data_IF_331707282270
#
_entry.id   IF_331707282270
#
_cell.length_a   1.000
_cell.length_b   1.000
_cell.length_c   1.000
_cell.angle_alpha   90.00
_cell.angle_beta   90.00
_cell.angle_gamma   90.00
#
_symmetry.space_group_name_H-M   'P 1'
#
loop_
_entity.id
_entity.type
_entity.pdbx_description
1 polymer ?
#
# COMPACT_ATOMS: atom_id res chain seq x y z
N UNK A 1 4.01 5.99 1.95
CA UNK A 1 4.00 5.44 3.59
C UNK A 1 3.28 4.02 3.94
N UNK A 2 2.04 3.88 3.35
CA UNK A 2 1.46 2.53 3.65
C UNK A 2 2.42 1.61 2.80
N UNK A 3 2.97 1.82 1.91
CA UNK A 3 3.70 0.48 1.01
C UNK A 3 5.04 0.49 1.82
N UNK A 4 5.52 1.48 2.41
CA UNK A 4 6.71 1.28 3.59
C UNK A 4 6.58 1.02 4.62
N UNK A 5 5.51 0.90 5.26
CA UNK A 5 4.99 0.20 6.76
C UNK A 5 4.67 -1.56 6.16
N UNK A 6 4.31 -1.86 4.95
CA UNK A 6 4.42 -3.21 4.50
C UNK A 6 5.79 -3.72 4.10
N UNK A 7 6.75 -2.62 3.78
CA UNK A 7 8.06 -3.29 3.46
C UNK A 7 8.73 -3.24 4.89
N UNK A 8 8.81 -2.47 6.09
CA UNK A 8 9.20 -2.63 7.27
C UNK A 8 8.93 -3.81 7.61
N UNK A 9 7.54 -3.96 8.16
CA UNK A 9 6.90 -5.44 8.61
C UNK A 9 7.34 -6.79 7.87
N UNK A 10 7.90 -6.40 6.39
CA UNK A 10 8.04 -7.20 5.63
C UNK A 10 9.77 -7.74 5.73
N UNK A 11 10.36 -6.94 5.89
CA UNK A 11 11.90 -7.60 6.48
C UNK A 11 12.90 -7.20 7.12
N UNK A 12 12.08 -6.51 7.89
CA UNK A 12 12.74 -6.30 9.53
C UNK A 12 11.65 -6.62 10.38
N UNK A 13 10.48 -6.42 10.48
CA UNK A 13 9.34 -6.33 11.74
C UNK A 13 8.86 -5.65 11.82
N UNK A 14 7.50 -6.11 12.57
CA UNK A 14 6.58 -4.73 12.93
C UNK A 14 6.81 -4.21 14.54
N UNK A 15 7.86 -4.44 15.45
CA UNK A 15 8.27 -3.70 15.90
C UNK A 15 9.00 -3.16 16.02
N UNK A 16 9.67 -2.95 14.82
CA UNK A 16 11.24 -1.96 14.32
C UNK A 16 10.83 -0.53 14.95
N UNK A 17 11.74 0.48 15.45
CA UNK A 17 11.37 1.32 15.80
C UNK A 17 12.89 2.09 15.41
N UNK A 18 12.84 3.47 14.49
CA UNK A 18 13.79 4.04 14.21
C UNK A 18 13.80 5.16 15.41
N UNK A 19 15.45 5.04 15.40
CA UNK A 19 16.24 6.37 16.70
C UNK A 19 17.21 7.09 16.16
N UNK A 20 16.42 8.59 16.59
CA UNK A 20 17.06 9.84 16.13
C UNK A 20 18.63 9.54 16.44
N UNK A 21 19.55 10.00 15.64
CA UNK A 21 20.85 9.98 15.48
C UNK A 21 21.58 9.24 14.64
N UNK A 22 20.96 7.77 14.58
CA UNK A 22 21.22 6.44 13.98
C UNK A 22 21.20 6.16 12.47
N UNK A 23 21.97 6.68 11.70
CA UNK A 23 22.61 6.49 10.51
C UNK A 23 20.90 5.46 9.66
N UNK A 24 20.51 5.15 8.82
CA UNK A 24 20.18 4.31 8.03
C UNK A 24 20.82 3.72 7.45
N UNK A 25 20.76 1.94 8.11
CA UNK A 25 21.52 0.63 7.91
C UNK A 25 20.87 -0.51 7.07
N UNK A 26 21.54 -1.03 6.80
CA UNK A 26 21.14 -2.77 6.45
C UNK A 26 19.82 -2.79 5.56
N UNK A 27 18.62 -3.46 5.68
CA UNK A 27 17.18 -3.53 5.16
C UNK A 27 16.86 -1.77 5.41
N UNK A 28 16.80 -1.33 6.23
CA UNK A 28 16.26 0.00 6.35
C UNK A 28 16.33 0.94 5.52
N UNK A 29 17.92 1.23 5.40
CA UNK A 29 18.12 1.81 4.75
C UNK A 29 18.21 1.23 2.87
N UNK A 30 18.14 0.05 2.42
CA UNK A 30 17.56 -0.70 1.24
C UNK A 30 15.98 -0.12 1.03
N UNK A 31 14.99 -0.18 1.93
CA UNK A 31 13.40 0.51 1.44
C UNK A 31 13.21 1.90 1.56
N UNK A 32 13.88 2.75 2.11
CA UNK A 32 14.52 4.23 2.37
C UNK A 32 15.04 4.78 1.21
N UNK A 33 15.81 3.69 0.34
CA UNK A 33 16.17 4.12 -1.12
C UNK A 33 15.46 3.69 -2.11
N UNK A 34 14.08 3.23 -1.67
CA UNK A 34 13.03 2.62 -2.94
C UNK A 34 12.09 3.46 -2.68
N UNK A 35 12.17 4.58 -1.33
CA UNK A 35 11.37 5.42 -1.98
C UNK A 35 11.86 7.36 -2.20
N UNK A 36 13.14 7.25 -2.40
CA UNK A 36 13.56 8.60 -2.75
C UNK A 36 13.19 8.85 -4.06
N UNK A 37 12.89 10.21 -4.21
CA UNK A 37 12.79 11.16 -5.54
C UNK A 37 13.75 11.42 -6.56
N UNK A 38 14.21 9.87 -6.52
CA UNK A 38 14.90 9.54 -8.12
C UNK A 38 14.52 8.69 -8.67
N UNK A 39 14.66 9.13 -10.57
CA UNK A 39 13.72 8.14 -11.54
C UNK A 39 14.06 6.58 -10.98
N UNK A 40 15.62 5.69 -10.55
CA UNK A 40 15.86 4.82 -10.65
C UNK A 40 15.16 4.42 -8.93
N UNK A 41 14.45 4.88 -8.16
CA UNK A 41 14.06 4.56 -7.09
C UNK A 41 12.90 4.07 -7.83
N UNK A 42 12.37 2.87 -7.18
CA UNK A 42 11.06 1.76 -7.30
C UNK A 42 10.10 2.50 -7.57
N UNK A 43 9.94 3.03 -5.77
CA UNK A 43 8.54 3.59 -5.84
C UNK A 43 8.69 5.27 -5.74
N UNK A 44 9.56 5.63 -5.95
CA UNK A 44 9.95 7.25 -6.21
C UNK A 44 8.30 8.18 -6.19
N UNK A 45 8.37 9.38 -6.20
CA UNK A 45 7.42 9.91 -6.94
C UNK A 45 7.11 9.95 -8.28
N UNK A 46 8.35 9.85 -9.24
CA UNK A 46 8.52 9.75 -10.40
C UNK A 46 7.74 8.57 -11.34
N UNK A 47 7.86 7.12 -10.90
CA UNK A 47 7.50 5.69 -10.54
C UNK A 47 6.16 5.97 -10.58
N UNK A 48 5.74 6.66 -9.06
CA UNK A 48 4.04 6.43 -9.08
C UNK A 48 3.21 7.28 -9.98
N UNK A 49 4.10 8.85 -10.06
CA UNK A 49 2.86 9.67 -10.85
C UNK A 49 3.11 9.27 -12.92
N UNK A 50 4.60 8.56 -13.36
CA UNK A 50 4.52 8.21 -13.74
C UNK A 50 3.23 6.45 -14.43
N UNK A 51 3.47 5.44 -13.73
CA UNK A 51 2.30 4.42 -13.68
C UNK A 51 1.18 5.05 -13.40
N UNK A 52 0.92 5.86 -12.91
CA UNK A 52 -0.07 6.50 -12.93
C UNK A 52 -1.33 7.20 -14.24
N UNK A 53 -0.30 7.40 -15.19
CA UNK A 53 -0.35 7.63 -16.33
C UNK A 53 -1.26 6.30 -17.09
N UNK A 54 -0.76 4.71 -16.49
CA UNK A 54 -1.60 3.67 -17.38
C UNK A 54 -2.73 4.03 -16.41
N UNK A 55 -3.14 4.09 -15.29
CA UNK A 55 -4.86 4.34 -14.70
C UNK A 55 -5.10 5.61 -15.27
N UNK A 56 -4.70 6.42 -16.73
CA UNK A 56 -5.67 7.24 -17.03
C UNK A 56 -5.75 8.73 -15.95
N UNK A 57 -4.66 8.43 -15.26
CA UNK A 57 -4.11 9.70 -14.68
C UNK A 57 -3.07 10.80 -15.27
N UNK A 58 -3.07 12.16 -14.38
CA UNK A 58 -2.15 12.86 -15.75
C UNK A 58 -0.94 13.11 -14.46
N UNK A 59 0.16 13.13 -15.05
CA UNK A 59 1.24 13.31 -13.63
C UNK A 59 1.48 14.83 -13.53
N UNK A 60 0.71 15.11 -11.88
CA UNK A 60 0.19 15.86 -11.56
C UNK A 60 -1.38 15.90 -10.47
N UNK A 61 -1.75 15.15 -11.32
CA UNK A 61 -3.71 15.01 -11.07
C UNK A 61 -3.18 13.83 -9.74
N UNK A 62 -4.09 14.37 -9.05
CA UNK A 62 -4.42 13.93 -7.55
C UNK A 62 -4.90 12.36 -7.78
N UNK A 63 -4.34 11.18 -7.06
CA UNK A 63 -4.91 9.74 -6.83
C UNK A 63 -5.61 9.68 -5.80
N UNK A 64 -6.70 9.12 -6.19
CA UNK A 64 -7.68 8.47 -5.48
C UNK A 64 -7.24 7.21 -4.54
N UNK A 65 -8.10 6.87 -3.72
CA UNK A 65 -7.42 5.15 -2.90
C UNK A 65 -7.41 3.88 -4.44
N UNK A 66 -8.27 3.83 -4.27
CA UNK A 66 -8.36 2.79 -5.67
C UNK A 66 -7.12 3.04 -6.96
N UNK A 67 -7.12 3.90 -7.43
CA UNK A 67 -5.97 4.29 -8.37
C UNK A 67 -4.44 4.30 -7.47
N UNK A 68 -4.10 4.85 -6.39
CA UNK A 68 -3.31 4.84 -5.62
C UNK A 68 -2.94 3.29 -5.39
N UNK A 69 -4.05 2.33 -5.29
CA UNK A 69 -4.16 0.61 -4.67
C UNK A 69 -3.58 0.28 -6.59
N UNK A 70 -3.82 0.48 -7.43
CA UNK A 70 -3.47 -0.09 -8.71
C UNK A 70 -2.22 -0.14 -9.01
N UNK A 71 -1.31 1.30 -9.15
CA UNK A 71 -0.38 1.40 -9.37
C UNK A 71 0.41 1.04 -8.13
N UNK A 72 0.48 1.43 -6.99
CA UNK A 72 1.42 -0.21 -5.86
C UNK A 72 1.66 -1.21 -6.77
N UNK A 73 -0.38 -2.04 -7.24
CA UNK A 73 -0.04 -3.31 -7.59
C UNK A 73 0.67 -3.36 -8.88
N UNK A 74 0.57 -2.49 -9.49
CA UNK A 74 1.81 -2.60 -11.07
C UNK A 74 2.83 -2.45 -10.27
N UNK A 75 3.34 -1.70 -9.50
CA UNK A 75 5.22 -1.42 -8.97
C UNK A 75 5.46 -2.53 -8.04
N UNK A 76 4.21 -3.62 -7.78
CA UNK A 76 5.15 -4.07 -6.99
C UNK A 76 5.32 -5.45 -7.43
N UNK A 77 5.12 -5.59 -8.88
CA UNK A 77 5.70 -6.54 -9.42
C UNK A 77 7.41 -6.76 -9.93
N UNK A 78 7.41 -5.27 -10.51
CA UNK A 78 9.11 -5.23 -10.52
C UNK A 78 9.99 -5.10 -9.00
N UNK A 79 9.36 -5.38 -8.04
CA UNK A 79 10.07 -5.73 -6.72
C UNK A 79 9.96 -7.38 -6.52
N UNK A 80 11.19 -7.55 -7.30
CA UNK A 80 11.57 -9.13 -6.86
C UNK A 80 12.56 -9.53 -5.40
N UNK A 81 13.13 -8.16 -4.78
CA UNK A 81 13.52 -8.42 -3.36
C UNK A 81 12.42 -8.60 -2.81
N UNK A 82 11.65 -7.87 -2.21
CA UNK A 82 10.20 -8.08 -1.28
C UNK A 82 9.30 -9.02 -1.88
N UNK A 83 8.92 -9.15 -2.84
CA UNK A 83 8.08 -10.60 -3.49
C UNK A 83 6.73 -9.74 -3.71
N UNK A 84 6.33 -9.34 -2.93
CA UNK A 84 5.02 -9.25 -2.41
C UNK A 84 3.66 -9.42 -3.78
N UNK A 85 3.02 -9.69 -3.15
CA UNK A 85 1.55 -10.09 -3.81
C UNK A 85 0.90 -9.21 -3.35
N UNK A 86 0.08 -8.28 -4.50
CA UNK A 86 -0.82 -7.01 -3.85
C UNK A 86 -2.34 -7.46 -4.94
N UNK A 87 -3.29 -7.43 -3.76
CA UNK A 87 -4.58 -7.75 -4.44
C UNK A 87 -5.23 -6.61 -4.40
N UNK A 88 -5.31 -6.09 -5.06
CA UNK A 88 -7.21 -5.05 -4.84
C UNK A 88 -8.63 -5.76 -5.24
N UNK A 89 -9.12 -5.76 -3.95
CA UNK A 89 -11.07 -6.06 -3.75
C UNK A 89 -11.50 -4.88 -4.42
N UNK A 90 -12.46 -5.51 -5.43
CA UNK A 90 -13.52 -4.57 -6.37
C UNK A 90 -14.41 -5.10 -5.77
N UNK A 91 -15.38 -4.07 -5.65
CA UNK A 91 -16.64 -3.84 -5.65
C UNK A 91 -17.20 -4.48 -3.91
N UNK A 92 -16.02 -3.96 -3.03
CA UNK A 92 -16.18 -4.77 -1.95
C UNK A 92 -16.60 -5.87 -1.44
N UNK A 93 -15.68 -6.97 -2.07
CA UNK A 93 -16.07 -8.15 -2.49
C UNK A 93 -14.43 -8.54 -2.39
N UNK A 94 -14.35 -9.72 -1.50
CA UNK A 94 -13.44 -10.45 -1.57
C UNK A 94 -13.59 -11.93 -1.50
N UNK A 95 -12.61 -12.48 -3.28
CA UNK A 95 -12.63 -13.64 -3.54
C UNK A 95 -11.76 -14.32 -2.72
N UNK A 96 -12.03 -15.23 -2.13
CA UNK A 96 -10.46 -16.37 -1.48
C UNK A 96 -10.27 -16.99 -2.63
N UNK A 97 -10.51 -17.73 -3.85
CA UNK A 97 -9.73 -18.17 -4.75
C UNK A 97 -8.38 -17.57 -5.47
N UNK A 98 -9.38 -16.32 -5.66
CA UNK A 98 -8.16 -15.05 -6.08
C UNK A 98 -7.04 -14.37 -5.25
N UNK A 99 -7.14 -14.56 -4.24
CA UNK A 99 -5.99 -14.14 -3.27
C UNK A 99 -5.35 -15.60 -3.00
N UNK A 100 -5.69 -16.56 -2.65
CA UNK A 100 -5.04 -17.94 -2.93
C UNK A 100 -4.10 -18.01 -4.28
N UNK A 101 -4.88 -17.26 -5.42
CA UNK A 101 -4.27 -17.33 -6.79
C UNK A 101 -3.09 -16.41 -6.77
N UNK A 102 -3.16 -15.24 -6.64
CA UNK A 102 -2.02 -14.52 -6.84
C UNK A 102 -0.72 -14.65 -5.31
N UNK A 103 -1.11 -15.41 -4.21
CA UNK A 103 -0.08 -15.41 -3.58
C UNK A 103 0.88 -16.56 -3.24
N UNK A 104 0.21 -17.62 -4.49
CA UNK A 104 1.23 -18.61 -5.01
C UNK A 104 1.28 -18.74 -5.94
N UNK A 105 0.65 -17.88 -7.13
CA UNK A 105 1.36 -17.33 -8.56
C UNK A 105 2.67 -16.61 -8.21
N UNK A 106 3.38 -16.93 -8.81
CA UNK A 106 5.18 -15.74 -9.09
C UNK A 106 4.00 -15.06 -10.51
N UNK A 107 4.80 -13.52 -10.72
CA UNK A 107 3.94 -12.57 -11.83
C UNK A 107 4.88 -13.28 -13.05
N UNK A 108 4.22 -13.21 -13.86
CA UNK A 108 4.18 -13.51 -15.42
C UNK A 108 5.56 -13.06 -15.76
N UNK A 109 6.75 -13.26 -16.20
CA UNK A 109 7.97 -12.95 -16.85
C UNK A 109 7.26 -11.80 -17.95
N UNK A 110 6.54 -12.29 -18.48
CA UNK A 110 6.08 -11.31 -19.92
C UNK A 110 4.61 -10.20 -19.25
N UNK A 111 4.21 -10.29 -17.57
CA UNK A 111 3.87 -8.82 -16.87
C UNK A 111 4.56 -8.25 -16.94
N UNK A 112 5.44 -8.11 -17.01
CA UNK A 112 6.42 -7.12 -16.20
C UNK A 112 6.22 -5.86 -18.00
N UNK A 113 6.30 -6.69 -19.14
CA UNK A 113 6.10 -5.89 -20.77
C UNK A 113 4.62 -5.45 -20.46
N UNK A 114 4.03 -6.83 -20.32
CA UNK A 114 2.25 -6.00 -20.56
C UNK A 114 1.61 -5.16 -19.98
N UNK A 115 2.52 -4.59 -18.61
CA UNK A 115 2.50 -3.78 -17.44
C UNK A 115 2.93 -2.41 -18.05
N UNK A 116 3.65 -2.39 -19.35
CA UNK A 116 4.20 -1.08 -20.08
C UNK A 116 3.69 -0.99 -20.94
N UNK A 117 2.62 -1.73 -21.88
CA UNK A 117 2.03 -1.61 -23.16
C UNK A 117 0.35 -1.76 -22.44
N UNK A 118 -0.43 -2.30 -21.27
CA UNK A 118 -1.82 -2.54 -21.51
C UNK A 118 -2.57 -1.43 -20.11
N UNK A 119 -3.49 -0.82 -20.70
CA UNK A 119 -4.35 -0.37 -19.85
C UNK A 119 -5.16 -0.73 -18.25
N UNK A 120 -5.59 -2.56 -18.54
CA UNK A 120 -5.94 -3.12 -17.43
C UNK A 120 -5.28 -4.43 -17.42
N UNK A 121 -4.33 -4.19 -15.92
CA UNK A 121 -3.61 -4.67 -15.45
C UNK A 121 -4.38 -5.54 -14.33
N UNK A 122 -5.35 -5.64 -14.33
CA UNK A 122 -6.53 -6.84 -13.77
C UNK A 122 -6.92 -8.11 -14.62
N UNK A 123 -7.66 -7.49 -15.40
CA UNK A 123 -8.17 -8.85 -16.39
C UNK A 123 -7.19 -9.64 -17.36
N UNK A 124 -5.64 -8.57 -17.59
CA UNK A 124 -4.42 -9.04 -18.22
C UNK A 124 -3.71 -10.12 -17.36
N UNK A 125 -3.54 -10.01 -15.85
CA UNK A 125 -2.79 -10.33 -14.98
C UNK A 125 -3.58 -11.82 -14.46
N UNK A 126 -4.81 -11.65 -14.48
CA UNK A 126 -5.68 -12.80 -13.85
C UNK A 126 -5.98 -13.82 -15.37
N UNK A 127 -5.81 -13.58 -16.29
CA UNK A 127 -5.93 -13.87 -17.84
C UNK A 127 -4.52 -14.97 -17.91
N UNK A 128 -3.66 -13.54 -18.15
CA UNK A 128 -2.01 -14.71 -18.07
C UNK A 128 -1.77 -15.89 -17.10
N UNK A 129 -2.32 -15.36 -15.31
CA UNK A 129 -2.65 -16.25 -14.46
C UNK A 129 -3.32 -17.85 -14.84
N UNK A 130 -4.61 -17.55 -15.51
CA UNK A 130 -5.35 -18.54 -15.90
C UNK A 130 -4.77 -19.76 -16.69
N UNK A 131 -3.81 -19.11 -17.65
CA UNK A 131 -3.21 -19.78 -18.61
C UNK A 131 -2.01 -20.16 -18.59
N UNK A 132 -1.59 -19.75 -17.44
CA UNK A 132 -0.51 -20.38 -16.67
C UNK A 132 -0.70 -21.49 -15.23
N UNK A 133 -1.83 -21.68 -15.38
CA UNK A 133 -2.32 -22.73 -14.24
C UNK A 133 -2.36 -23.84 -15.13
N UNK A 134 -2.56 -24.30 -16.31
CA UNK A 134 -2.58 -25.43 -16.94
C UNK A 134 -1.09 -26.21 -16.75
N UNK A 135 -0.08 -25.74 -16.36
CA UNK A 135 1.25 -26.41 -15.86
C UNK A 135 1.16 -26.94 -14.62
N UNK A 136 0.68 -27.96 -13.93
CA UNK A 136 1.00 -28.11 -12.69
C UNK A 136 2.24 -28.03 -11.45
N UNK A 137 3.31 -27.24 -12.34
CA UNK A 137 4.75 -27.62 -11.83
C UNK A 137 5.34 -26.44 -11.72
N UNK A 138 4.02 -25.04 -11.50
CA UNK A 138 4.47 -23.59 -11.21
C UNK A 138 3.98 -23.50 -9.61
N UNK A 139 3.57 -24.39 -8.81
CA UNK A 139 3.00 -23.67 -7.59
C UNK A 139 4.18 -23.09 -6.52
N UNK A 140 4.48 -21.88 -5.86
CA UNK A 140 5.34 -21.39 -5.65
C UNK A 140 5.05 -21.48 -3.94
N UNK A 141 5.84 -21.43 -2.75
CA UNK A 141 5.83 -21.40 -1.78
C UNK A 141 5.38 -19.84 -1.23
N UNK A 142 4.14 -19.63 -0.64
CA UNK A 142 2.73 -18.98 -0.27
C UNK A 142 3.71 -17.20 -0.19
N UNK A 143 3.15 -16.21 -1.17
CA UNK A 143 3.77 -14.55 -0.89
C UNK A 143 3.73 -14.05 -0.35
N UNK A 144 4.43 -13.27 0.40
CA UNK A 144 3.64 -12.08 1.25
C UNK A 144 2.39 -11.66 0.71
N UNK A 145 1.56 -10.99 1.19
CA UNK A 145 -0.22 -10.62 0.62
C UNK A 145 0.22 -9.09 1.09
N UNK A 146 -0.35 -8.31 0.47
CA UNK A 146 -0.75 -7.06 0.72
C UNK A 146 -2.51 -6.69 -0.03
N UNK A 147 -3.31 -6.97 0.91
CA UNK A 147 -4.76 -6.61 0.46
C UNK A 147 -5.34 -5.29 0.40
N UNK A 148 -5.38 -4.87 -0.47
CA UNK A 148 -6.13 -3.37 -0.50
C UNK A 148 -7.48 -3.26 -0.74
N UNK A 149 -8.34 -3.30 0.25
CA UNK A 149 -9.95 -2.89 -0.09
C UNK A 149 -10.77 -2.04 -0.07
N UNK A 150 -10.17 -0.67 -1.61
CA UNK A 150 -11.04 0.16 -1.63
C UNK A 150 -12.56 0.54 -1.43
N UNK A 151 -12.68 1.49 -0.24
CA UNK A 151 -14.24 1.55 0.15
C UNK A 151 -14.71 2.73 0.18
N UNK A 152 -16.05 2.87 -0.04
CA UNK A 152 -17.30 4.21 0.13
C UNK A 152 -17.90 4.07 1.03
N UNK A 153 -17.75 5.01 2.07
CA UNK A 153 -18.25 5.10 3.55
C UNK A 153 -19.30 5.71 3.28
N UNK A 154 -19.82 6.53 2.62
CA UNK A 154 -21.00 7.72 2.16
C UNK A 154 -21.01 8.20 0.99
N UNK A 155 -21.57 9.11 1.60
CA UNK A 155 -21.74 10.29 0.12
C UNK A 155 -20.90 11.61 0.70
N UNK A 156 -21.31 12.26 1.65
CA UNK A 156 -20.28 12.90 2.01
C UNK A 156 -19.47 13.16 3.42
N UNK A 157 -20.23 12.40 4.36
CA UNK A 157 -19.34 11.96 5.31
C UNK A 157 -19.16 10.32 5.73
N UNK A 158 -18.44 9.90 6.41
CA UNK A 158 -18.52 8.49 6.49
C UNK A 158 -19.87 8.14 7.28
N UNK A 159 -20.69 7.00 7.50
CA UNK A 159 -21.67 6.44 8.12
C UNK A 159 -21.79 5.81 9.14
N UNK A 160 -22.16 5.73 10.35
CA UNK A 160 -21.41 6.07 11.90
C UNK A 160 -21.69 4.20 11.98
N UNK A 161 -22.93 3.86 10.76
CA UNK A 161 -22.71 2.47 11.20
C UNK A 161 -21.33 1.66 11.23
N UNK A 162 -20.20 2.06 10.15
CA UNK A 162 -19.29 1.55 9.55
C UNK A 162 -18.09 1.50 10.91
N UNK A 163 -18.17 2.66 11.95
CA UNK A 163 -17.29 2.85 12.34
C UNK A 163 -17.03 1.65 13.53
N UNK A 164 -18.21 1.12 14.12
CA UNK A 164 -16.93 -0.04 15.05
C UNK A 164 -16.38 -1.10 14.10
N UNK A 165 -17.05 -1.49 12.57
CA UNK A 165 -15.73 -1.74 12.13
C UNK A 165 -14.48 -1.44 11.59
N UNK A 166 -14.62 0.05 11.54
CA UNK A 166 -13.26 0.59 11.31
C UNK A 166 -12.58 0.45 12.85
N UNK A 167 -12.63 0.28 13.73
CA UNK A 167 -12.13 0.42 14.61
C UNK A 167 -11.15 -1.32 14.99
N UNK A 168 -12.14 -2.38 14.87
CA UNK A 168 -12.13 -3.79 14.46
C UNK A 168 -10.92 -3.85 13.61
N UNK A 169 -10.64 -3.10 12.70
CA UNK A 169 -9.96 -3.17 11.49
C UNK A 169 -8.74 -3.02 12.08
N UNK A 170 -8.86 -1.82 13.14
CA UNK A 170 -7.10 -1.31 13.27
C UNK A 170 -6.39 -2.04 14.63
N UNK A 171 -7.61 -2.86 15.00
CA UNK A 171 -6.89 -4.10 16.21
C UNK A 171 -6.80 -5.13 15.26
N UNK A 172 -6.41 -5.45 14.43
CA UNK A 172 -5.98 -6.85 13.63
C UNK A 172 -4.65 -6.48 13.36
N UNK A 173 -3.94 -7.77 13.87
CA UNK A 173 -2.20 -7.67 13.88
C UNK A 173 -1.78 -7.21 12.25
N UNK A 174 -2.97 -7.83 11.41
CA UNK A 174 -2.45 -7.72 10.09
C UNK A 174 -2.84 -5.76 9.28
N UNK A 175 -3.08 -5.01 10.20
CA UNK A 175 -3.91 -3.97 9.61
C UNK A 175 -2.72 -3.32 9.37
N UNK A 176 -2.52 -2.68 8.00
CA UNK A 176 -1.36 -1.55 7.57
C UNK A 176 -1.62 -0.52 7.58
N UNK A 177 -2.61 0.00 8.30
CA UNK A 177 -3.84 1.64 8.42
C UNK A 177 -4.54 1.42 6.94
N UNK A 178 -4.94 2.71 6.98
CA UNK A 178 -6.09 3.25 6.34
C UNK A 178 -5.64 4.41 4.81
N UNK A 179 -5.40 4.72 3.73
CA UNK A 179 -5.65 5.40 3.15
C UNK A 179 -6.69 6.02 2.93
N UNK A 180 -6.66 7.73 2.48
CA UNK A 180 -7.95 8.15 2.45
C UNK A 180 -7.93 9.78 2.45
N UNK A 181 -9.34 10.61 2.33
CA UNK A 181 -9.15 11.40 2.39
C UNK A 181 -9.61 13.11 1.21
N UNK A 182 -9.33 14.03 0.97
CA UNK A 182 -10.24 14.47 0.28
C UNK A 182 -9.57 15.10 -0.62
N UNK A 183 -9.57 15.52 -2.63
CA UNK A 183 -8.54 16.28 -3.06
C UNK A 183 -7.82 17.06 -2.52
N UNK A 184 -5.99 16.80 -2.91
CA UNK A 184 -5.41 17.60 -2.16
C UNK A 184 -4.95 17.53 -0.69
N UNK A 185 -5.87 16.61 0.13
CA UNK A 185 -5.85 16.47 1.41
C UNK A 185 -6.00 15.03 1.73
N UNK A 186 -5.00 13.89 1.65
CA UNK A 186 -4.95 12.71 1.69
C UNK A 186 -4.12 12.88 2.90
N UNK A 187 -4.66 11.85 3.65
CA UNK A 187 -4.28 11.00 5.22
C UNK A 187 -3.70 9.55 4.72
N UNK A 188 -2.69 9.37 5.57
CA UNK A 188 -2.47 7.98 6.34
C UNK A 188 -3.02 7.28 7.57
N UNK A 189 -3.67 6.67 7.81
CA UNK A 189 -4.44 6.45 9.23
C UNK A 189 -3.73 5.61 10.08
N UNK A 190 -2.61 5.40 10.86
CA UNK A 190 -1.97 4.26 11.56
C UNK A 190 -3.20 3.97 12.37
N UNK A 191 -4.20 4.45 13.47
CA UNK A 191 -4.66 3.87 14.22
C UNK A 191 -6.08 4.97 14.93
N UNK A 192 -6.85 4.67 15.82
CA UNK A 192 -8.20 5.70 16.38
C UNK A 192 -7.65 5.55 17.69
N UNK A 193 -7.80 6.50 18.39
CA UNK A 193 -7.24 7.04 19.52
C UNK A 193 -8.81 7.78 20.34
N UNK A 194 -9.27 7.07 21.17
CA UNK A 194 -10.97 7.67 21.73
C UNK A 194 -12.00 7.81 20.60
N UNK A 195 -13.17 8.44 20.95
CA UNK A 195 -14.22 8.43 20.10
C UNK A 195 -14.11 9.13 18.86
N UNK A 196 -12.98 10.31 18.24
CA UNK A 196 -12.94 10.69 17.17
C UNK A 196 -11.48 9.68 16.59
N UNK A 197 -12.15 9.56 15.53
CA UNK A 197 -10.43 9.02 14.48
C UNK A 197 -9.91 10.66 14.58
N UNK A 198 -9.48 11.59 15.29
CA UNK A 198 -8.36 12.44 15.03
C UNK A 198 -7.19 11.75 14.51
N UNK A 199 -7.01 12.54 13.28
CA UNK A 199 -5.97 13.03 12.30
C UNK A 199 -4.82 11.95 13.35
N UNK A 200 -4.25 10.82 13.04
CA UNK A 200 -3.26 10.43 12.88
C UNK A 200 -2.41 11.01 12.01
N UNK A 201 -1.09 11.45 13.09
CA UNK A 201 -0.22 12.35 12.86
C UNK A 201 0.33 11.47 11.11
N UNK A 202 0.77 12.01 10.37
CA UNK A 202 2.10 12.03 9.26
C UNK A 202 3.01 11.43 9.84
N UNK A 203 3.07 9.83 9.69
CA UNK A 203 4.24 9.10 10.07
C UNK A 203 5.26 9.35 8.60
N UNK A 204 5.41 10.48 8.20
CA UNK A 204 6.99 10.94 7.23
C UNK A 204 7.92 11.49 7.91
N UNK A 205 9.05 11.44 8.15
CA UNK A 205 10.01 11.85 8.39
C UNK A 205 9.69 13.50 9.12
N UNK A 206 9.76 13.66 10.18
CA UNK A 206 9.84 14.84 10.45
C UNK A 206 9.89 14.92 12.15
N UNK A 207 10.90 15.34 12.92
CA UNK A 207 11.86 16.13 12.66
C UNK A 207 11.45 17.30 12.75
N UNK A 208 10.25 18.10 13.18
CA UNK A 208 10.00 19.40 13.66
C UNK A 208 8.79 19.42 14.13
N UNK A 209 8.22 19.39 15.74
CA UNK A 209 7.65 20.15 16.10
C UNK A 209 7.26 19.24 17.70
N UNK A 210 8.15 20.19 18.67
CA UNK A 210 7.99 20.03 20.21
C UNK A 210 6.35 20.94 20.43
N UNK A 211 5.61 20.21 20.80
CA UNK A 211 4.60 21.06 21.12
C UNK A 211 4.45 20.49 22.96
N UNK A 212 5.24 21.09 23.95
CA UNK A 212 4.75 20.57 25.36
C UNK A 212 3.19 21.40 25.36
N UNK A 213 2.34 21.17 25.82
CA UNK A 213 1.62 22.08 26.80
C UNK A 213 2.04 22.04 28.14
N UNK A 214 2.90 23.02 28.98
CA UNK A 214 3.16 22.66 30.18
C UNK A 214 1.97 23.22 31.15
N UNK A 215 1.19 22.58 31.45
CA UNK A 215 0.46 22.74 32.54
C UNK A 215 0.17 24.31 33.19
N UNK A 216 -0.76 24.87 33.40
CA UNK A 216 -1.29 25.87 34.20
C UNK A 216 -1.51 25.26 36.13
N UNK A 217 -0.24 25.61 36.89
CA UNK A 217 0.15 25.96 37.99
C UNK A 217 0.66 26.55 38.63
N UNK A 218 -0.05 27.72 39.42
CA UNK A 218 0.33 28.82 40.66
C UNK A 218 0.21 30.10 39.88
#
# INVERSE_FOLDING_TARGET
MLLGEVLLRRHIGRDFEWKEGEPPSGDYERILRMFLDEKNALYSIHQIAQMGVSEGKSVGEWFGPNTAAQVIKKLAVFDSWSGIAVHVALDNILVSSDVRTIATLAPPKDAIKLITEEKDVNESYMTLVNESTTSEDQKCEWRPLLLLVPLRLGLTSINRCYLPAIENFFKLESCVGIIGGRPNHALYFIGIAGEKAQQCVIGVLSALARFEPKDSSH
#
